data_IF_032396597233
#
_entry.id   IF_032396597233
#
_cell.length_a   1.000
_cell.length_b   1.000
_cell.length_c   1.000
_cell.angle_alpha   90.00
_cell.angle_beta   90.00
_cell.angle_gamma   90.00
#
_symmetry.space_group_name_H-M   'P 1'
#
loop_
_entity.id
_entity.type
_entity.pdbx_description
1 polymer ?
#
# COMPACT_ATOMS: atom_id res chain seq x y z
N UNK A 1 -2.44 3.50 -35.74
CA UNK A 1 -3.81 3.49 -35.69
C UNK A 1 -4.09 4.75 -34.66
N UNK A 2 -5.36 5.78 -34.66
CA UNK A 2 -5.45 6.44 -33.81
C UNK A 2 -6.54 5.95 -32.75
N UNK A 3 -6.26 5.57 -31.03
CA UNK A 3 -7.50 4.66 -30.26
C UNK A 3 -8.22 5.34 -30.19
N UNK A 4 -8.91 4.75 -29.94
CA UNK A 4 -10.54 5.11 -29.83
C UNK A 4 -11.22 5.60 -28.77
N UNK A 5 -11.58 6.98 -28.38
CA UNK A 5 -12.02 7.35 -27.06
C UNK A 5 -12.11 6.48 -26.03
N UNK A 6 -13.00 5.36 -26.42
CA UNK A 6 -13.40 3.94 -25.79
C UNK A 6 -12.45 3.33 -24.65
N UNK A 7 -10.93 3.54 -25.28
CA UNK A 7 -10.01 2.75 -24.89
C UNK A 7 -9.10 3.42 -23.72
N UNK A 8 -9.12 4.82 -24.49
CA UNK A 8 -8.39 5.74 -22.88
C UNK A 8 -9.17 5.96 -21.80
N UNK A 9 -11.07 6.12 -22.09
CA UNK A 9 -11.63 5.91 -20.58
C UNK A 9 -11.33 4.45 -20.06
N UNK A 10 -10.92 3.16 -21.03
CA UNK A 10 -11.02 2.16 -19.93
C UNK A 10 -9.95 2.30 -19.09
N UNK A 11 -8.49 2.54 -20.01
CA UNK A 11 -7.62 2.53 -19.15
C UNK A 11 -6.99 3.90 -17.89
N UNK A 12 -8.02 5.00 -17.89
CA UNK A 12 -8.10 6.07 -17.13
C UNK A 12 -8.79 5.19 -16.28
N UNK A 13 -10.34 4.22 -16.36
CA UNK A 13 -11.29 3.69 -15.51
C UNK A 13 -10.27 2.58 -14.48
N UNK A 14 -9.40 1.73 -15.05
CA UNK A 14 -8.56 0.69 -14.73
C UNK A 14 -7.79 1.40 -13.79
N UNK A 15 -6.77 2.86 -14.40
CA UNK A 15 -5.98 3.18 -13.04
C UNK A 15 -7.03 3.57 -11.64
N UNK A 16 -7.62 4.82 -12.10
CA UNK A 16 -8.62 4.90 -11.02
C UNK A 16 -9.37 4.05 -10.03
N UNK A 17 -9.79 2.84 -10.15
CA UNK A 17 -10.32 1.93 -9.73
C UNK A 17 -9.04 1.11 -8.99
N UNK A 18 -8.07 0.66 -9.31
CA UNK A 18 -6.97 0.10 -8.90
C UNK A 18 -6.74 1.02 -7.99
N UNK A 19 -6.15 1.90 -7.81
CA UNK A 19 -5.22 2.84 -7.21
C UNK A 19 -6.16 3.37 -5.95
N UNK A 20 -7.70 3.63 -6.36
CA UNK A 20 -8.52 4.00 -4.98
C UNK A 20 -9.13 2.42 -4.20
N UNK A 21 -9.39 1.29 -5.05
CA UNK A 21 -9.13 -0.22 -4.00
C UNK A 21 -7.86 -0.28 -2.92
N UNK A 22 -7.19 -0.32 -3.67
CA UNK A 22 -5.47 -0.22 -3.14
C UNK A 22 -5.14 0.67 -1.78
N UNK A 23 -5.85 2.18 -2.15
CA UNK A 23 -6.04 3.27 -1.15
C UNK A 23 -6.94 2.43 -0.19
N UNK A 24 -8.13 2.17 -0.39
CA UNK A 24 -9.00 2.31 0.60
C UNK A 24 -8.55 0.46 1.38
N UNK A 25 -8.07 0.06 1.15
CA UNK A 25 -7.49 -1.43 1.61
C UNK A 25 -6.69 -0.96 2.42
N UNK A 26 -5.65 -0.75 2.26
CA UNK A 26 -4.17 0.58 2.87
C UNK A 26 -5.24 0.69 4.57
N UNK A 27 -5.78 2.07 4.00
CA UNK A 27 -6.32 2.37 5.23
C UNK A 27 -7.31 1.93 5.89
N UNK A 28 -8.22 0.87 5.37
CA UNK A 28 -8.87 0.09 6.34
C UNK A 28 -7.98 -0.88 7.29
N UNK A 29 -6.63 -1.27 6.51
CA UNK A 29 -6.09 -1.89 7.80
C UNK A 29 -5.39 -1.29 8.42
N UNK A 30 -4.96 0.24 8.71
CA UNK A 30 -4.68 1.01 9.76
C UNK A 30 -5.62 1.97 10.76
N UNK A 31 -7.07 1.87 10.06
CA UNK A 31 -8.19 1.94 10.85
C UNK A 31 -8.81 1.47 11.57
N UNK A 32 -9.13 0.56 10.76
CA UNK A 32 -9.82 -1.13 11.58
C UNK A 32 -9.45 -1.93 11.86
N UNK A 33 -8.45 -3.00 11.23
CA UNK A 33 -7.60 -4.03 11.07
C UNK A 33 -6.28 -3.73 12.43
N UNK A 34 -5.92 -2.68 12.59
CA UNK A 34 -4.74 -2.34 13.28
C UNK A 34 -5.29 -2.74 14.40
N UNK A 35 -6.31 -1.33 15.08
CA UNK A 35 -6.69 -1.45 16.52
C UNK A 35 -7.49 -3.09 16.75
N UNK A 36 -8.10 -3.69 15.97
CA UNK A 36 -8.84 -4.84 16.34
C UNK A 36 -7.73 -6.18 16.41
N UNK A 37 -6.46 -5.98 16.17
CA UNK A 37 -5.04 -6.99 16.44
C UNK A 37 -4.85 -6.67 17.44
N UNK A 38 -4.66 -5.26 17.82
CA UNK A 38 -3.99 -4.51 19.64
C UNK A 38 -4.89 -5.44 20.53
N UNK A 39 -6.46 -5.67 20.49
CA UNK A 39 -6.64 -6.20 21.26
C UNK A 39 -6.50 -7.63 22.00
N UNK A 40 -5.93 -8.51 20.54
CA UNK A 40 -5.88 -9.99 21.05
C UNK A 40 -4.56 -9.83 21.52
N UNK A 41 -4.77 -11.52 22.42
CA UNK A 41 -2.93 -11.80 23.04
C UNK A 41 -2.19 -11.75 21.79
N UNK A 42 -0.88 -11.48 22.54
CA UNK A 42 0.28 -11.30 21.32
C UNK A 42 0.81 -12.39 20.82
N UNK A 43 0.82 -13.27 20.78
CA UNK A 43 0.80 -14.82 19.84
C UNK A 43 -0.33 -14.62 18.66
N UNK A 44 -1.49 -14.53 19.02
CA UNK A 44 -2.50 -14.25 18.03
C UNK A 44 -2.39 -13.48 17.18
N UNK A 45 -2.54 -11.90 18.09
CA UNK A 45 -2.10 -10.69 16.77
C UNK A 45 -0.71 -10.79 15.95
N UNK A 46 -0.09 -11.66 16.44
CA UNK A 46 1.31 -11.54 15.79
C UNK A 46 1.06 -12.47 14.55
N UNK A 47 0.25 -13.65 15.03
CA UNK A 47 -0.15 -14.28 13.54
C UNK A 47 -1.31 -13.82 12.46
N UNK A 48 -1.75 -13.22 13.15
CA UNK A 48 -2.72 -12.30 12.50
C UNK A 48 -2.20 -11.25 11.69
N UNK A 49 -1.35 -10.47 12.41
CA UNK A 49 -0.47 -9.53 11.45
C UNK A 49 0.74 -10.13 10.46
N UNK A 50 1.13 -11.27 10.41
CA UNK A 50 1.70 -11.58 9.58
C UNK A 50 0.80 -12.71 8.50
N UNK A 51 -0.15 -12.77 8.77
CA UNK A 51 -1.24 -13.04 7.73
C UNK A 51 -1.52 -12.28 6.71
N UNK A 52 -2.26 -10.58 7.17
CA UNK A 52 -2.18 -9.71 6.53
C UNK A 52 -0.87 -9.06 5.72
N UNK A 53 0.42 -9.03 6.51
CA UNK A 53 1.24 -8.60 5.78
C UNK A 53 1.91 -9.59 4.72
N UNK A 54 1.81 -10.93 4.94
CA UNK A 54 1.92 -11.83 3.88
C UNK A 54 0.99 -11.53 2.67
N UNK A 55 -0.57 -11.87 2.87
CA UNK A 55 -1.14 -11.65 1.64
C UNK A 55 -0.68 -10.03 0.98
N UNK A 56 -0.99 -9.19 1.51
CA UNK A 56 -0.72 -7.43 1.27
C UNK A 56 0.82 -7.30 0.13
N UNK A 57 1.82 -8.36 0.64
CA UNK A 57 3.21 -7.95 -0.01
C UNK A 57 2.93 -8.38 -1.01
N UNK A 58 2.05 -9.92 -1.47
CA UNK A 58 1.90 -10.73 -2.79
C UNK A 58 0.89 -10.13 -3.27
N UNK A 59 -0.20 -9.19 -3.16
CA UNK A 59 -1.35 -8.61 -3.80
C UNK A 59 -1.25 -7.18 -4.36
N UNK A 60 -0.71 -6.39 -3.42
CA UNK A 60 -0.92 -5.06 -3.47
C UNK A 60 0.50 -4.75 -4.33
N UNK A 61 1.60 -4.73 -4.81
CA UNK A 61 2.50 -4.39 -5.28
C UNK A 61 2.18 -4.65 -6.80
N UNK A 62 1.80 -5.81 -7.17
CA UNK A 62 0.85 -5.84 -8.90
C UNK A 62 0.15 -5.02 -9.27
N UNK A 63 -0.87 -4.63 -8.56
CA UNK A 63 -1.99 -4.06 -8.58
C UNK A 63 -1.66 -2.21 -8.28
N UNK A 64 -0.19 -1.97 -7.63
CA UNK A 64 0.16 -0.72 -7.60
C UNK A 64 0.61 -0.73 -8.98
N UNK A 65 1.40 -1.47 -9.74
CA UNK A 65 2.20 -1.92 -11.05
C UNK A 65 1.46 -1.23 -12.53
N UNK A 66 -0.46 -2.06 -11.87
CA UNK A 66 -1.36 -2.35 -12.86
C UNK A 66 -1.53 -0.72 -12.99
N UNK A 67 -2.12 0.00 -11.43
CA UNK A 67 -2.21 1.25 -12.12
C UNK A 67 -1.40 2.11 -12.57
N UNK A 68 0.03 1.99 -11.94
CA UNK A 68 0.92 3.05 -12.60
C UNK A 68 0.85 2.86 -13.69
N UNK A 69 1.21 1.85 -14.79
CA UNK A 69 1.57 1.31 -15.81
C UNK A 69 0.06 2.06 -16.63
N UNK A 70 -1.02 1.93 -16.18
CA UNK A 70 -2.47 2.68 -16.72
C UNK A 70 -1.98 4.41 -16.92
N UNK A 71 -1.47 4.86 -15.85
CA UNK A 71 -1.49 6.49 -15.88
C UNK A 71 0.26 6.47 -16.75
N UNK A 72 1.24 6.22 -16.24
CA UNK A 72 2.03 6.22 -17.13
C UNK A 72 1.98 6.24 -19.38
N UNK A 73 1.22 5.35 -19.27
CA UNK A 73 0.59 5.11 -20.50
C UNK A 73 -0.52 6.27 -20.93
N UNK A 74 -1.44 6.84 -20.12
CA UNK A 74 -2.12 8.15 -20.29
C UNK A 74 -1.08 9.55 -20.53
N UNK A 75 0.28 9.20 -19.47
CA UNK A 75 0.95 10.18 -19.41
C UNK A 75 1.85 10.33 -20.97
N UNK A 76 2.45 8.75 -21.18
CA UNK A 76 2.82 8.71 -22.80
C UNK A 76 1.97 9.42 -24.16
N UNK A 77 0.64 8.81 -23.82
CA UNK A 77 -0.54 9.55 -24.78
C UNK A 77 -0.71 10.98 -24.99
N UNK A 78 -1.03 11.61 -23.54
CA UNK A 78 -1.27 13.08 -23.87
C UNK A 78 -0.14 14.00 -23.90
N UNK A 79 0.92 13.39 -23.92
CA UNK A 79 2.24 14.18 -24.43
C UNK A 79 2.34 14.22 -25.90
N UNK A 80 2.48 12.91 -26.60
CA UNK A 80 1.84 13.08 -27.77
C UNK A 80 1.22 13.43 -28.61
N UNK A 81 -0.15 13.64 -27.61
CA UNK A 81 -1.13 14.31 -29.09
C UNK A 81 -1.40 15.73 -28.57
N UNK A 82 -0.93 16.18 -27.05
CA UNK A 82 -1.09 17.71 -26.49
C UNK A 82 0.47 18.31 -26.73
N UNK A 83 1.19 17.58 -26.96
CA UNK A 83 2.99 18.49 -26.79
C UNK A 83 3.04 18.34 -25.34
N UNK A 84 4.86 18.79 -25.43
CA UNK A 84 5.36 18.68 -24.04
C UNK A 84 5.28 19.70 -23.23
N UNK A 85 4.38 21.25 -23.58
CA UNK A 85 3.80 22.18 -22.92
C UNK A 85 2.67 21.77 -22.13
N UNK A 86 1.61 21.02 -22.18
CA UNK A 86 0.48 20.41 -21.13
C UNK A 86 0.76 19.95 -19.97
N UNK A 87 0.13 20.41 -19.26
CA UNK A 87 0.24 19.51 -17.81
C UNK A 87 -0.13 18.34 -17.39
N UNK A 88 -1.29 18.13 -18.14
CA UNK A 88 -2.28 16.74 -18.51
C UNK A 88 -1.39 15.75 -18.07
N UNK A 89 0.02 15.48 -19.50
CA UNK A 89 0.79 14.05 -19.50
C UNK A 89 1.58 14.20 -18.12
N UNK A 90 2.05 15.39 -17.33
CA UNK A 90 2.90 15.52 -16.05
C UNK A 90 1.81 15.05 -14.98
N UNK A 91 0.75 15.47 -14.70
CA UNK A 91 -0.17 15.09 -13.63
C UNK A 91 -0.45 13.20 -13.81
N UNK A 92 -0.71 12.79 -14.96
CA UNK A 92 -0.24 11.53 -15.23
C UNK A 92 0.93 10.82 -14.71
N UNK A 93 1.95 11.79 -15.00
CA UNK A 93 3.29 10.73 -14.83
C UNK A 93 3.25 10.50 -13.47
N UNK A 94 3.13 11.69 -12.30
CA UNK A 94 2.71 12.10 -10.95
C UNK A 94 1.72 11.25 -10.26
N UNK A 95 0.62 10.87 -10.78
CA UNK A 95 -0.20 9.57 -10.35
C UNK A 95 0.43 8.30 -10.08
N UNK A 96 0.83 8.08 -11.51
CA UNK A 96 1.86 6.65 -11.80
C UNK A 96 2.98 6.75 -10.92
N UNK A 97 3.88 7.73 -10.78
CA UNK A 97 5.05 7.51 -9.82
C UNK A 97 4.29 7.29 -8.32
N UNK A 98 2.85 8.10 -7.14
CA UNK A 98 2.74 7.58 -6.56
C UNK A 98 2.23 6.27 -5.93
N UNK A 99 1.54 5.82 -7.12
CA UNK A 99 1.00 4.69 -7.19
C UNK A 99 2.35 3.63 -6.66
N UNK A 100 3.36 3.20 -7.58
CA UNK A 100 3.93 2.73 -7.70
C UNK A 100 4.79 2.73 -6.77
N UNK A 101 5.46 3.99 -5.93
CA UNK A 101 6.21 4.64 -4.94
C UNK A 101 5.84 3.94 -3.63
N UNK A 102 4.48 3.06 -3.56
CA UNK A 102 4.36 2.72 -1.99
C UNK A 102 5.88 1.09 -2.19
N UNK A 103 6.37 0.78 -3.40
CA UNK A 103 7.33 0.16 -3.13
C UNK A 103 8.58 0.44 -2.67
N UNK A 104 9.06 1.56 -3.09
CA UNK A 104 10.28 1.78 -2.26
C UNK A 104 10.07 2.74 -0.66
N UNK A 105 8.90 3.03 -0.77
CA UNK A 105 8.31 3.66 0.39
C UNK A 105 8.41 2.45 1.47
N UNK A 106 7.82 1.08 0.99
CA UNK A 106 7.94 0.02 2.05
C UNK A 106 9.24 -0.75 1.98
N UNK A 107 10.37 -0.72 1.25
CA UNK A 107 11.41 -1.21 1.44
C UNK A 107 12.20 -0.41 2.39
N UNK A 108 12.20 1.12 2.14
CA UNK A 108 12.87 1.86 3.20
C UNK A 108 11.76 2.44 4.24
N UNK A 109 10.89 2.70 4.14
CA UNK A 109 9.65 3.54 5.42
C UNK A 109 9.85 2.26 6.46
N UNK A 110 9.55 1.12 5.53
CA UNK A 110 8.57 0.04 6.74
C UNK A 110 9.42 -0.77 7.29
N UNK A 111 10.62 -1.47 5.65
CA UNK A 111 11.45 -2.73 6.20
C UNK A 111 12.10 -2.94 8.17
N UNK A 112 12.43 -1.61 8.21
CA UNK A 112 13.03 -1.64 9.93
C UNK A 112 12.18 -2.63 10.61
N UNK A 113 10.60 -2.01 10.73
CA UNK A 113 9.78 -2.12 11.63
C UNK A 113 9.12 -3.42 11.19
N UNK A 114 8.99 -4.19 9.83
CA UNK A 114 8.54 -4.86 9.44
C UNK A 114 9.37 -6.64 9.72
N UNK A 115 10.82 -5.75 10.04
CA UNK A 115 11.79 -7.15 10.39
C UNK A 115 11.88 -7.39 11.55
N UNK A 116 11.36 -6.02 12.71
CA UNK A 116 11.57 -6.43 13.78
C UNK A 116 9.87 -7.58 14.13
N UNK A 117 8.63 -7.39 13.97
CA UNK A 117 8.02 -7.83 13.63
C UNK A 117 7.89 -9.49 13.00
N UNK A 118 8.45 -9.89 11.80
CA UNK A 118 8.97 -11.20 11.46
C UNK A 118 9.87 -11.71 12.48
N UNK A 119 10.69 -11.11 13.13
CA UNK A 119 11.63 -11.98 14.12
C UNK A 119 10.66 -12.24 15.70
N UNK A 120 9.63 -11.33 16.04
CA UNK A 120 8.58 -11.86 17.25
C UNK A 120 7.90 -12.90 16.81
N UNK A 121 7.35 -12.75 15.83
CA UNK A 121 6.79 -13.67 14.78
C UNK A 121 7.31 -15.42 14.72
N UNK A 122 8.74 -15.43 14.57
CA UNK A 122 9.65 -16.37 14.90
C UNK A 122 9.99 -16.64 16.09
N UNK A 123 9.71 -16.21 16.95
CA UNK A 123 10.35 -16.21 18.58
C UNK A 123 8.97 -16.65 19.10
N UNK A 124 7.47 -16.33 19.10
CA UNK A 124 6.75 -17.20 19.40
C UNK A 124 6.44 -18.37 18.80
N UNK A 125 6.58 -19.56 17.22
CA UNK A 125 6.48 -20.25 16.93
C UNK A 125 7.20 -21.59 17.86
N UNK A 126 8.56 -20.97 18.68
CA UNK A 126 9.02 -22.03 19.60
C UNK A 126 8.55 -22.14 20.51
N UNK A 127 8.21 -21.66 21.78
CA UNK A 127 7.51 -21.12 22.49
C UNK A 127 6.60 -22.48 22.91
N UNK A 128 6.19 -22.89 23.98
CA UNK A 128 4.15 -23.85 24.20
C UNK A 128 3.70 -22.77 25.11
N UNK A 129 2.16 -22.55 24.66
CA UNK A 129 1.49 -21.47 24.85
C UNK A 129 1.37 -21.18 26.19
N UNK A 130 2.34 -21.65 27.46
CA UNK A 130 2.41 -21.14 29.05
C UNK A 130 3.68 -20.65 28.99
N UNK A 131 4.65 -20.35 27.81
CA UNK A 131 5.99 -19.79 27.85
C UNK A 131 5.45 -18.62 26.86
N UNK A 132 4.42 -18.45 26.11
CA UNK A 132 3.87 -17.31 25.16
C UNK A 132 3.16 -16.06 26.25
N UNK A 133 2.72 -16.50 27.04
CA UNK A 133 2.36 -15.32 27.96
C UNK A 133 3.46 -14.59 28.73
N UNK A 134 4.23 -15.50 28.80
CA UNK A 134 5.67 -14.70 29.53
C UNK A 134 6.59 -14.16 28.82
N UNK A 135 7.27 -14.44 27.74
CA UNK A 135 8.12 -13.91 26.90
C UNK A 135 7.23 -13.14 26.12
N UNK A 136 6.03 -12.67 25.30
CA UNK A 136 5.71 -11.48 25.08
C UNK A 136 6.14 -9.93 25.60
N UNK A 137 6.34 -10.22 26.63
CA UNK A 137 6.55 -9.09 27.40
C UNK A 137 7.99 -8.66 27.51
N UNK A 138 9.02 -8.80 27.33
CA UNK A 138 10.85 -9.27 27.62
C UNK A 138 11.79 -8.61 26.62
N UNK A 139 11.31 -7.40 25.72
CA UNK A 139 12.02 -7.16 24.63
C UNK A 139 11.86 -6.05 24.67
N UNK A 140 12.91 -5.49 24.16
CA UNK A 140 13.14 -3.86 23.79
C UNK A 140 12.12 -3.36 22.76
N UNK A 141 11.22 -2.63 22.13
CA UNK A 141 9.87 -2.47 21.71
C UNK A 141 9.11 -3.57 21.95
N UNK A 142 7.62 -3.50 22.82
CA UNK A 142 6.23 -4.67 22.88
C UNK A 142 6.20 -4.68 21.48
N UNK A 143 5.85 -5.92 20.93
CA UNK A 143 4.75 -6.33 20.05
C UNK A 143 3.50 -5.25 19.44
N UNK A 144 3.27 -5.04 20.28
CA UNK A 144 2.36 -3.98 20.31
C UNK A 144 2.26 -2.58 20.13
N UNK A 145 3.33 -1.69 20.76
CA UNK A 145 4.20 -0.49 19.69
C UNK A 145 4.78 -0.43 18.53
N UNK A 146 4.83 -2.20 17.89
CA UNK A 146 5.15 -2.32 16.47
C UNK A 146 4.17 -2.59 15.58
N UNK A 147 3.42 -3.22 16.10
CA UNK A 147 1.77 -3.47 15.36
C UNK A 147 1.52 -1.73 15.40
N UNK A 148 1.37 -1.24 16.15
CA UNK A 148 0.58 0.20 16.10
C UNK A 148 1.14 0.89 15.29
N UNK A 149 2.69 1.16 15.28
CA UNK A 149 3.67 2.03 14.64
C UNK A 149 4.01 1.43 12.60
N UNK A 150 3.56 0.29 12.72
CA UNK A 150 3.22 -0.48 11.76
C UNK A 150 2.14 -0.27 10.51
N UNK A 151 0.56 0.16 11.52
CA UNK A 151 -0.85 0.35 11.28
C UNK A 151 -0.07 2.38 10.98
N UNK A 152 0.59 2.91 11.15
CA UNK A 152 0.47 4.20 10.97
C UNK A 152 1.62 4.70 9.75
N UNK A 153 2.60 3.34 9.51
CA UNK A 153 3.51 3.43 8.32
C UNK A 153 2.50 3.30 6.89
N UNK A 154 1.57 1.80 7.45
CA UNK A 154 0.78 1.47 6.56
C UNK A 154 -0.37 2.56 6.43
N UNK A 155 -0.55 3.29 7.01
CA UNK A 155 -1.58 5.03 6.63
C UNK A 155 -0.52 5.31 5.36
N UNK A 156 0.42 5.65 5.34
CA UNK A 156 1.48 6.11 4.99
C UNK A 156 0.99 5.94 3.30
N UNK A 157 1.03 4.46 3.22
CA UNK A 157 0.76 3.77 2.13
C UNK A 157 -0.45 4.35 1.28
N UNK A 158 -1.78 4.32 2.74
CA UNK A 158 -3.12 4.95 1.95
C UNK A 158 -3.33 6.05 1.28
N UNK A 159 -2.14 7.17 1.93
CA UNK A 159 -2.40 8.21 1.81
C UNK A 159 -1.51 8.37 0.11
N UNK A 160 -0.25 7.75 0.30
CA UNK A 160 0.39 7.92 -1.20
C UNK A 160 -1.28 7.20 -2.38
N UNK A 161 -1.09 6.13 -2.21
CA UNK A 161 -2.11 5.71 -3.02
C UNK A 161 -3.62 6.69 -3.13
N UNK A 162 -3.87 7.29 -2.36
CA UNK A 162 -5.49 7.90 -2.47
C UNK A 162 -4.98 8.99 -3.29
N UNK A 163 -3.84 9.71 -2.73
CA UNK A 163 -3.21 11.06 -3.73
C UNK A 163 -2.71 10.48 -5.36
N UNK A 164 -2.44 9.81 -5.30
CA UNK A 164 -2.46 8.66 -7.04
C UNK A 164 -3.85 8.70 -7.81
N UNK A 165 -4.86 8.27 -7.08
CA UNK A 165 -6.47 8.11 -7.33
C UNK A 165 -6.92 9.60 -7.86
N UNK A 166 -6.57 10.36 -6.62
CA UNK A 166 -7.08 12.08 -6.96
C UNK A 166 -6.49 12.46 -8.26
N UNK A 167 -5.28 12.17 -8.44
CA UNK A 167 -4.33 12.91 -8.77
C UNK A 167 -5.08 12.54 -10.94
N UNK A 168 -5.24 10.99 -10.53
CA UNK A 168 -5.56 10.45 -12.16
C UNK A 168 -6.82 11.17 -12.13
N UNK A 169 -7.66 11.12 -11.35
CA UNK A 169 -8.86 11.06 -11.43
C UNK A 169 -9.26 13.28 -11.89
N UNK A 170 -8.65 13.93 -11.28
CA UNK A 170 -8.47 15.17 -11.72
C UNK A 170 -8.07 15.57 -12.61
N UNK A 171 -7.12 14.66 -13.14
CA UNK A 171 -6.43 14.30 -14.45
C UNK A 171 -7.24 14.56 -15.40
N UNK A 172 -8.27 12.85 -15.75
CA UNK A 172 -9.20 12.49 -16.54
C UNK A 172 -10.25 14.08 -16.61
N UNK A 173 -10.18 14.84 -15.82
CA UNK A 173 -11.71 15.52 -15.98
C UNK A 173 -11.40 17.08 -16.20
N UNK A 174 -10.45 16.97 -16.49
CA UNK A 174 -9.47 18.25 -17.38
C UNK A 174 -9.89 17.77 -18.91
#
# INVERSE_FOLDING_TARGET
MAETPSAIHAIQAVGLVTSSALAGASIVISTIMVPRLLEAPTPLMLRQWNGVFTHGKNAMPPLAALAASSYFYLAYKSHQLLGPAASKWKLYLVAGLLSIGIVPYTLVGMSPTNQKLLNKVEETKGLSVKDELVEAGLGEETAHKLIDKWGLLNLGRGVLLLASGFVGAWTALQ
#
